data_IF_679863458854
#
_entry.id   IF_679863458854
#
_cell.length_a   1.000
_cell.length_b   1.000
_cell.length_c   1.000
_cell.angle_alpha   90.00
_cell.angle_beta   90.00
_cell.angle_gamma   90.00
#
_symmetry.space_group_name_H-M   'P 1'
#
loop_
_entity.id
_entity.type
_entity.pdbx_description
1 polymer ?
#
# COMPACT_ATOMS: atom_id res chain seq x y z
N UNK A 1 50.51 48.48 54.54
CA UNK A 1 49.54 48.77 53.77
C UNK A 1 48.85 47.82 53.30
N UNK A 2 47.73 47.62 53.64
CA UNK A 2 46.58 46.54 53.82
C UNK A 2 46.02 46.62 52.56
N UNK A 3 46.01 45.18 52.06
CA UNK A 3 45.40 44.40 50.67
C UNK A 3 43.59 44.30 51.24
N UNK A 4 43.15 45.19 50.58
CA UNK A 4 41.60 45.08 50.41
C UNK A 4 41.14 43.64 49.52
N UNK A 5 40.24 42.76 50.08
CA UNK A 5 39.77 41.98 49.86
C UNK A 5 38.46 42.35 49.18
N UNK A 6 37.60 42.27 48.34
CA UNK A 6 36.69 42.69 47.64
C UNK A 6 35.88 41.18 47.78
N UNK A 7 34.59 40.77 48.65
CA UNK A 7 33.76 40.38 48.36
C UNK A 7 32.86 40.03 47.22
N UNK A 8 32.47 40.21 46.49
CA UNK A 8 31.56 40.80 45.16
C UNK A 8 30.64 39.27 45.92
N UNK A 9 29.42 39.68 46.24
CA UNK A 9 27.83 38.90 46.96
C UNK A 9 27.04 38.88 45.58
N UNK A 10 27.05 38.14 44.86
CA UNK A 10 26.02 38.18 43.73
C UNK A 10 25.15 37.34 44.36
N UNK A 11 23.86 38.01 44.37
CA UNK A 11 22.60 38.14 44.79
C UNK A 11 21.88 37.13 43.60
N UNK A 12 22.12 35.57 43.35
CA UNK A 12 21.08 35.28 42.31
C UNK A 12 19.86 35.10 42.81
N UNK A 13 19.53 35.81 41.87
CA UNK A 13 17.61 36.25 42.29
C UNK A 13 16.75 34.44 41.20
N UNK A 14 17.05 33.44 42.54
CA UNK A 14 16.32 32.25 41.18
C UNK A 14 14.81 32.75 40.91
N UNK A 15 14.40 32.79 39.82
CA UNK A 15 13.44 33.11 39.49
C UNK A 15 12.72 31.46 38.77
N UNK A 16 12.37 31.35 40.24
CA UNK A 16 11.33 29.95 39.94
C UNK A 16 9.99 30.13 39.08
N UNK A 17 10.27 30.21 37.99
CA UNK A 17 8.86 29.91 36.85
C UNK A 17 8.33 29.10 37.01
N UNK A 18 7.27 28.97 37.70
CA UNK A 18 6.21 27.96 38.16
C UNK A 18 5.47 27.95 36.67
N UNK A 19 6.12 26.90 36.03
CA UNK A 19 4.88 26.45 34.99
C UNK A 19 4.11 26.04 35.22
N UNK A 20 2.68 26.46 34.96
CA UNK A 20 1.27 25.93 35.66
C UNK A 20 1.51 25.06 34.23
N UNK A 21 1.34 23.93 34.70
CA UNK A 21 1.33 22.38 33.67
C UNK A 21 -0.67 22.57 34.27
N UNK A 22 -0.87 23.31 33.20
CA UNK A 22 -2.33 23.14 32.56
C UNK A 22 -2.08 21.54 32.00
N UNK A 23 -2.70 20.55 33.32
CA UNK A 23 -3.15 19.07 33.26
C UNK A 23 -4.52 19.36 31.72
N UNK A 24 -3.71 19.55 30.65
CA UNK A 24 -4.96 19.65 29.22
C UNK A 24 -5.44 17.87 29.61
N UNK A 25 -6.72 17.82 30.57
CA UNK A 25 -7.12 16.67 30.41
C UNK A 25 -7.88 16.99 29.25
N UNK A 26 -7.46 15.83 28.33
CA UNK A 26 -8.50 15.33 27.47
C UNK A 26 -9.76 14.70 28.09
N UNK A 27 -11.03 15.74 28.56
CA UNK A 27 -11.76 14.72 28.19
C UNK A 27 -11.91 13.96 26.88
N UNK A 28 -11.46 12.27 27.36
CA UNK A 28 -11.47 11.62 25.77
C UNK A 28 -12.79 12.10 25.52
N UNK A 29 -12.69 12.17 23.93
CA UNK A 29 -14.31 12.17 23.62
C UNK A 29 -14.57 10.88 23.23
N UNK A 30 -15.87 10.40 23.25
CA UNK A 30 -16.53 9.12 23.45
C UNK A 30 -15.87 8.56 21.88
N UNK A 31 -15.67 7.35 21.91
CA UNK A 31 -15.23 6.74 20.56
C UNK A 31 -16.34 6.51 20.16
N UNK A 32 -15.99 6.47 18.57
CA UNK A 32 -17.19 6.42 17.82
C UNK A 32 -17.43 4.76 17.55
N UNK A 33 -16.63 3.98 18.09
CA UNK A 33 -16.62 2.56 18.15
C UNK A 33 -15.50 1.83 18.64
N UNK A 34 -16.18 0.86 19.14
CA UNK A 34 -15.24 0.13 19.97
C UNK A 34 -14.93 -0.93 18.97
N UNK A 35 -13.89 -1.54 18.94
CA UNK A 35 -13.52 -3.18 17.72
C UNK A 35 -12.84 -3.31 18.58
N UNK A 36 -13.25 -4.71 18.70
CA UNK A 36 -12.40 -6.42 19.02
C UNK A 36 -11.92 -7.42 17.96
N UNK A 37 -10.85 -7.48 18.13
CA UNK A 37 -9.74 -8.04 16.69
C UNK A 37 -9.68 -9.36 17.93
N UNK A 38 -10.63 -10.96 16.99
CA UNK A 38 -10.22 -11.81 17.83
C UNK A 38 -9.01 -12.90 16.82
N UNK A 39 -8.12 -13.15 17.25
CA UNK A 39 -6.86 -13.91 17.20
C UNK A 39 -7.75 -15.57 16.18
N UNK A 40 -8.92 -15.81 16.74
CA UNK A 40 -8.85 -16.98 16.66
C UNK A 40 -8.01 -18.25 16.77
N UNK A 41 -8.16 -19.17 16.13
CA UNK A 41 -7.34 -20.74 16.48
C UNK A 41 -6.23 -20.46 16.19
N UNK A 42 -5.58 -19.27 15.52
CA UNK A 42 -3.94 -19.37 15.16
C UNK A 42 -3.34 -18.06 15.39
N UNK A 43 -2.29 -18.35 15.70
CA UNK A 43 -1.45 -17.39 15.98
C UNK A 43 -1.37 -15.80 14.71
N UNK A 44 -1.33 -14.42 15.06
CA UNK A 44 -1.73 -13.92 14.11
C UNK A 44 -0.10 -12.95 14.41
N UNK A 45 0.58 -12.62 13.26
CA UNK A 45 1.57 -11.68 12.63
C UNK A 45 1.52 -10.68 12.06
N UNK A 46 2.23 -9.14 12.57
CA UNK A 46 1.75 -8.39 11.54
C UNK A 46 1.04 -8.52 10.56
N UNK A 47 -0.54 -8.69 11.14
CA UNK A 47 -1.84 -9.21 10.04
C UNK A 47 -2.53 -7.49 9.74
N UNK A 48 -2.70 -7.59 8.26
CA UNK A 48 -3.97 -6.67 8.10
C UNK A 48 -5.30 -7.07 8.42
N UNK A 49 -5.73 -5.93 9.17
CA UNK A 49 -7.22 -6.31 9.55
C UNK A 49 -7.94 -4.77 9.15
N UNK A 50 -9.40 -5.26 8.52
CA UNK A 50 -10.01 -4.10 7.94
C UNK A 50 -11.63 -4.57 8.39
N UNK A 51 -12.09 -3.39 8.67
CA UNK A 51 -13.81 -3.74 9.10
C UNK A 51 -14.16 -2.75 8.08
N UNK A 52 -15.86 -2.86 8.14
CA UNK A 52 -16.97 -1.73 7.44
C UNK A 52 -16.94 -0.71 7.87
N UNK A 53 -17.43 0.35 7.51
CA UNK A 53 -17.63 1.88 8.07
C UNK A 53 -18.86 2.12 8.06
N UNK A 54 -19.95 1.36 7.21
CA UNK A 54 -21.24 1.53 7.28
C UNK A 54 -21.88 1.43 8.17
N UNK A 55 -21.93 0.70 9.31
CA UNK A 55 -22.95 0.59 10.43
C UNK A 55 -22.26 2.12 11.72
N UNK A 56 -20.80 2.22 11.01
CA UNK A 56 -20.61 3.40 12.33
C UNK A 56 -20.78 4.90 11.63
N UNK A 57 -21.28 5.99 12.98
CA UNK A 57 -22.15 7.12 12.51
C UNK A 57 -21.25 7.79 12.20
N UNK A 58 -20.01 7.99 11.08
CA UNK A 58 -19.17 8.78 10.98
C UNK A 58 -19.88 9.90 10.36
N UNK A 59 -20.60 9.65 9.50
CA UNK A 59 -21.79 10.79 8.90
C UNK A 59 -20.59 11.21 7.93
N UNK A 60 -20.53 12.37 6.97
CA UNK A 60 -19.69 12.20 5.86
C UNK A 60 -18.34 12.70 6.47
N UNK A 61 -17.55 11.82 6.80
CA UNK A 61 -16.49 11.98 7.33
C UNK A 61 -15.84 12.96 6.41
N UNK A 62 -15.68 14.26 6.36
CA UNK A 62 -14.66 15.44 5.21
C UNK A 62 -13.10 15.35 6.12
N UNK A 63 -13.03 14.80 7.37
CA UNK A 63 -11.93 15.05 8.40
C UNK A 63 -10.99 13.56 8.89
N UNK A 64 -10.56 13.68 9.53
CA UNK A 64 -9.28 11.99 9.81
C UNK A 64 -9.99 11.00 10.95
N UNK A 65 -9.90 10.12 10.59
CA UNK A 65 -10.21 8.84 11.68
C UNK A 65 -8.72 8.12 11.99
N UNK A 66 -8.63 8.72 13.81
CA UNK A 66 -7.65 8.15 14.37
C UNK A 66 -8.40 7.14 14.81
N UNK A 67 -7.47 5.31 15.05
CA UNK A 67 -7.09 4.06 15.70
C UNK A 67 -6.38 4.26 17.19
N UNK A 68 -6.76 3.81 17.74
CA UNK A 68 -6.09 3.58 18.90
C UNK A 68 -5.86 2.03 19.88
N UNK A 69 -4.90 1.64 19.92
CA UNK A 69 -4.92 0.19 20.62
C UNK A 69 -5.19 0.27 22.11
N UNK A 70 -6.21 -0.24 23.19
CA UNK A 70 -6.29 -0.50 24.39
C UNK A 70 -5.74 -1.00 24.63
N UNK A 71 -4.38 -0.82 25.20
CA UNK A 71 -3.54 -1.22 26.75
C UNK A 71 -3.28 -0.75 28.04
N UNK A 72 -2.82 -1.84 28.68
CA UNK A 72 -2.41 -1.96 30.00
C UNK A 72 -1.78 -0.48 30.86
N UNK A 73 -0.67 -0.24 29.81
CA UNK A 73 0.41 1.09 30.11
C UNK A 73 -0.21 2.47 29.31
N UNK A 74 -1.64 2.39 28.81
CA UNK A 74 -2.21 3.33 27.97
C UNK A 74 -2.74 3.02 26.26
N UNK A 75 -3.62 4.22 25.93
CA UNK A 75 -3.76 3.89 24.70
C UNK A 75 -2.93 4.12 23.63
N UNK A 76 -3.00 3.18 22.61
CA UNK A 76 -1.44 3.38 21.49
C UNK A 76 -1.85 3.93 20.58
N UNK A 77 -1.39 5.09 19.73
CA UNK A 77 -1.79 5.11 18.29
C UNK A 77 -1.55 3.87 17.44
N UNK A 78 -2.64 3.62 16.22
CA UNK A 78 -2.30 3.03 15.47
C UNK A 78 -2.75 3.53 13.68
N UNK A 79 -1.63 3.37 12.73
CA UNK A 79 -1.67 3.97 11.70
C UNK A 79 -3.19 3.17 10.97
N UNK A 80 -3.93 3.88 10.24
CA UNK A 80 -5.13 3.76 9.64
C UNK A 80 -4.87 4.05 8.46
N UNK A 81 -5.86 3.60 7.69
CA UNK A 81 -5.99 3.99 5.84
C UNK A 81 -7.62 3.76 5.45
N UNK A 82 -7.93 4.43 5.10
CA UNK A 82 -9.72 4.22 4.12
C UNK A 82 -8.89 4.17 2.92
N UNK A 83 -10.08 2.79 2.67
CA UNK A 83 -9.95 1.77 1.33
C UNK A 83 -11.41 2.59 0.99
N UNK A 84 -11.37 3.80 -0.14
CA UNK A 84 -13.02 4.31 -0.39
C UNK A 84 -14.08 3.12 -1.65
N UNK A 85 -14.84 3.12 -1.04
CA UNK A 85 -16.10 2.58 -2.04
C UNK A 85 -17.43 2.83 -1.96
N UNK A 86 -18.80 2.01 -2.67
CA UNK A 86 -19.87 2.43 -1.56
C UNK A 86 -20.01 1.83 -0.50
N UNK A 87 -19.01 0.95 0.35
CA UNK A 87 -19.03 0.22 1.45
C UNK A 87 -17.50 0.47 1.61
N UNK A 88 -17.12 1.58 2.58
CA UNK A 88 -15.37 1.90 2.67
C UNK A 88 -15.27 1.20 3.96
N UNK A 89 -13.81 0.72 3.76
CA UNK A 89 -13.54 0.04 4.69
C UNK A 89 -12.05 1.33 5.51
N UNK A 90 -12.45 0.12 7.14
CA UNK A 90 -10.68 0.98 7.53
C UNK A 90 -9.74 -0.07 7.74
N UNK A 91 -8.38 0.35 6.94
CA UNK A 91 -7.40 -0.95 7.08
C UNK A 91 -6.65 -0.30 8.39
N UNK A 92 -5.90 -1.27 8.60
CA UNK A 92 -4.63 -0.93 9.77
C UNK A 92 -3.67 -2.45 10.12
N UNK A 93 -2.16 -2.50 10.74
CA UNK A 93 -2.03 -3.82 10.79
C UNK A 93 -2.07 -4.19 12.31
N UNK A 94 -2.46 -5.71 12.68
CA UNK A 94 -2.59 -6.05 13.87
C UNK A 94 -0.85 -6.13 14.39
N UNK A 95 0.17 -5.15 14.80
CA UNK A 95 1.39 -5.26 14.45
C UNK A 95 1.67 -5.76 15.73
N UNK A 96 2.83 -7.09 15.75
CA UNK A 96 3.33 -7.64 16.74
C UNK A 96 2.48 -9.34 16.29
N UNK A 97 2.76 -9.99 17.87
CA UNK A 97 1.99 -11.04 17.59
C UNK A 97 1.10 -11.08 18.51
N UNK A 98 0.03 -11.63 17.96
CA UNK A 98 -1.14 -11.70 18.91
C UNK A 98 -1.21 -13.38 18.76
N UNK A 99 -1.58 -13.87 20.25
CA UNK A 99 -1.55 -15.37 20.38
C UNK A 99 -2.74 -15.92 20.14
N UNK A 100 -2.50 -17.15 19.38
CA UNK A 100 -4.20 -17.98 19.05
C UNK A 100 -5.16 -18.14 20.35
N UNK A 101 -6.28 -17.62 20.50
CA UNK A 101 -7.54 -17.64 21.40
C UNK A 101 -7.40 -16.41 22.45
N UNK A 102 -6.74 -15.13 21.74
CA UNK A 102 -6.32 -14.21 22.31
C UNK A 102 -7.30 -13.24 21.68
N UNK A 103 -7.37 -12.09 22.56
CA UNK A 103 -8.10 -11.04 21.39
C UNK A 103 -7.00 -9.40 22.21
N UNK A 104 -7.72 -8.44 20.21
CA UNK A 104 -6.77 -7.15 20.94
C UNK A 104 -8.35 -6.10 20.65
N UNK A 105 -7.80 -5.38 21.79
CA UNK A 105 -9.16 -3.85 21.66
C UNK A 105 -8.78 -2.35 21.23
N UNK A 106 -9.16 -2.13 20.65
CA UNK A 106 -9.33 -0.82 19.79
C UNK A 106 -10.70 0.22 20.10
N UNK A 107 -10.11 1.52 20.00
CA UNK A 107 -10.76 2.23 20.10
C UNK A 107 -10.93 3.61 18.68
N UNK A 108 -12.16 3.85 18.05
CA UNK A 108 -12.23 5.01 16.78
C UNK A 108 -12.51 6.04 17.34
N UNK A 109 -11.77 6.94 16.62
CA UNK A 109 -12.13 8.47 17.13
C UNK A 109 -12.23 9.28 16.17
N UNK A 110 -12.78 10.54 15.77
CA UNK A 110 -12.87 11.65 14.81
C UNK A 110 -11.48 12.17 15.66
N UNK A 111 -10.37 11.99 14.60
CA UNK A 111 -9.26 12.89 14.71
C UNK A 111 -8.24 12.57 13.86
N UNK A 112 -6.96 13.02 13.95
CA UNK A 112 -5.88 12.70 12.70
C UNK A 112 -5.30 11.57 13.17
N UNK A 113 -5.27 10.92 11.78
CA UNK A 113 -4.20 9.31 12.21
C UNK A 113 -2.93 9.89 12.28
N UNK A 114 -1.92 9.27 13.65
CA UNK A 114 -1.12 9.85 14.25
C UNK A 114 0.47 9.13 14.21
N UNK A 115 0.04 8.08 13.33
CA UNK A 115 1.27 7.43 12.65
C UNK A 115 1.57 7.64 11.02
N UNK A 116 2.98 7.85 10.90
CA UNK A 116 3.01 8.50 9.37
C UNK A 116 4.11 7.62 8.78
N UNK A 117 3.89 6.30 9.02
CA UNK A 117 4.96 5.05 8.41
C UNK A 117 4.21 4.70 6.88
N UNK A 118 4.97 5.46 5.80
CA UNK A 118 4.22 5.68 4.49
C UNK A 118 4.31 3.95 3.90
N UNK A 119 3.89 3.70 3.08
CA UNK A 119 3.93 2.99 1.79
C UNK A 119 4.15 3.90 0.39
N UNK A 120 4.64 4.00 -0.26
CA UNK A 120 4.91 5.04 -1.49
C UNK A 120 4.15 4.22 -2.84
N UNK A 121 3.53 5.37 -3.67
CA UNK A 121 3.77 4.69 -4.89
C UNK A 121 4.06 5.70 -5.70
N UNK A 122 5.04 5.55 -6.72
CA UNK A 122 5.71 6.37 -7.18
C UNK A 122 5.54 5.75 -8.70
N UNK A 123 5.94 6.67 -9.54
CA UNK A 123 5.32 6.68 -11.43
C UNK A 123 6.07 7.43 -12.27
N UNK A 124 6.88 7.33 -13.10
CA UNK A 124 7.55 8.03 -14.17
C UNK A 124 6.58 8.00 -15.50
N UNK A 125 6.96 7.69 -16.58
CA UNK A 125 6.79 7.44 -18.02
C UNK A 125 7.10 5.87 -18.88
N UNK A 126 7.08 4.84 -17.56
CA UNK A 126 7.54 3.86 -17.60
C UNK A 126 7.22 2.88 -17.09
N UNK A 127 7.59 3.27 -15.42
CA UNK A 127 7.00 2.27 -14.44
C UNK A 127 6.36 3.02 -13.33
N UNK A 128 5.61 1.72 -12.29
CA UNK A 128 4.79 2.60 -11.13
C UNK A 128 5.53 1.83 -10.34
N UNK A 129 6.40 2.09 -9.13
CA UNK A 129 6.88 1.38 -8.12
C UNK A 129 6.16 1.37 -6.91
N UNK A 130 6.46 0.32 -5.80
CA UNK A 130 5.42 0.28 -4.68
C UNK A 130 6.79 0.26 -3.95
N UNK A 131 6.92 0.97 -2.67
CA UNK A 131 8.02 0.99 -1.43
C UNK A 131 7.54 1.35 -0.28
N UNK A 132 8.10 0.85 0.67
CA UNK A 132 8.74 2.12 2.09
C UNK A 132 10.21 2.14 2.37
N UNK A 133 10.40 3.20 2.40
CA UNK A 133 11.47 4.28 2.49
C UNK A 133 12.23 3.71 1.47
N UNK A 134 13.48 2.89 1.67
CA UNK A 134 14.29 2.06 0.23
C UNK A 134 14.35 0.80 0.06
N UNK A 135 13.51 0.26 0.66
CA UNK A 135 12.52 -0.96 0.66
C UNK A 135 11.98 -1.08 -0.89
N UNK A 136 11.83 -1.62 -1.99
CA UNK A 136 11.17 -1.74 -3.31
C UNK A 136 10.38 -3.04 -2.64
N UNK A 137 8.72 -3.39 -2.97
CA UNK A 137 8.23 -4.38 -3.15
C UNK A 137 7.53 -4.86 -4.26
N UNK A 138 7.16 -4.26 -5.14
CA UNK A 138 7.02 -3.96 -6.66
C UNK A 138 7.16 -3.21 -7.58
N UNK A 139 7.55 -3.54 -8.39
CA UNK A 139 7.14 -2.51 -9.68
C UNK A 139 6.49 -3.20 -11.05
N UNK A 140 5.83 -2.38 -11.86
CA UNK A 140 4.86 -2.51 -12.42
C UNK A 140 5.34 -1.79 -13.84
N UNK A 141 5.35 -2.52 -15.07
CA UNK A 141 6.11 -2.20 -16.34
C UNK A 141 4.69 -1.69 -16.95
N UNK A 142 4.45 -0.18 -17.21
CA UNK A 142 3.10 -0.15 -18.10
C UNK A 142 3.80 0.76 -19.08
N UNK A 143 4.72 1.28 -19.55
CA UNK A 143 5.42 1.18 -20.75
C UNK A 143 5.90 -0.06 -21.66
N UNK A 144 5.75 0.03 -22.85
CA UNK A 144 6.42 -0.88 -23.91
C UNK A 144 7.55 -1.34 -23.44
N UNK A 145 7.97 -2.45 -22.97
CA UNK A 145 9.37 -3.14 -22.90
C UNK A 145 9.59 -3.87 -23.78
N UNK A 146 10.73 -3.78 -24.92
CA UNK A 146 11.15 -4.68 -25.65
C UNK A 146 12.05 -6.18 -24.98
N UNK A 147 11.51 -7.38 -26.18
CA UNK A 147 12.41 -8.28 -25.74
C UNK A 147 13.92 -7.68 -25.84
N UNK A 148 14.88 -8.95 -25.44
CA UNK A 148 16.20 -8.96 -25.66
C UNK A 148 16.66 -8.68 -26.57
N UNK A 149 17.80 -8.14 -26.93
CA UNK A 149 18.27 -8.09 -28.88
C UNK A 149 18.65 -9.41 -29.34
N UNK A 150 17.82 -9.17 -31.04
CA UNK A 150 17.92 -10.40 -32.08
C UNK A 150 16.84 -11.23 -31.27
N UNK A 151 15.42 -10.86 -30.27
CA UNK A 151 14.26 -11.91 -30.22
C UNK A 151 13.34 -11.06 -30.94
N UNK A 152 12.46 -12.06 -31.45
CA UNK A 152 10.74 -11.40 -31.97
C UNK A 152 10.23 -9.93 -31.13
N UNK A 153 10.23 -9.10 -31.86
CA UNK A 153 9.38 -7.73 -31.57
C UNK A 153 8.22 -8.10 -31.10
N UNK A 154 7.17 -8.88 -31.57
CA UNK A 154 5.71 -9.53 -31.20
C UNK A 154 6.11 -10.27 -29.80
N UNK A 155 7.42 -10.04 -28.75
CA UNK A 155 7.58 -10.25 -27.31
C UNK A 155 7.77 -8.85 -26.27
N UNK A 156 7.45 -7.71 -26.98
CA UNK A 156 7.46 -6.43 -26.28
C UNK A 156 6.16 -6.27 -25.61
N UNK A 157 6.05 -5.91 -24.44
CA UNK A 157 5.03 -6.13 -23.45
C UNK A 157 4.80 -5.03 -22.65
N UNK A 158 3.63 -4.93 -21.85
CA UNK A 158 3.21 -4.07 -20.82
C UNK A 158 2.57 -4.64 -20.06
N UNK A 159 1.97 -3.62 -19.24
CA UNK A 159 1.00 -4.46 -18.06
C UNK A 159 1.81 -5.64 -17.54
N UNK A 160 2.25 -5.57 -16.74
CA UNK A 160 3.24 -6.82 -15.75
C UNK A 160 3.96 -6.46 -14.79
N UNK A 161 3.89 -7.27 -13.59
CA UNK A 161 4.86 -6.81 -12.99
C UNK A 161 6.00 -7.60 -13.01
N UNK A 162 7.44 -7.14 -12.90
CA UNK A 162 8.38 -7.04 -12.79
C UNK A 162 9.43 -6.06 -12.41
N UNK A 163 10.64 -6.37 -11.45
CA UNK A 163 10.47 -7.27 -10.46
C UNK A 163 9.53 -7.42 -9.30
N UNK A 164 8.94 -8.47 -9.00
CA UNK A 164 8.40 -8.26 -7.34
C UNK A 164 9.50 -8.73 -6.46
N UNK A 165 9.72 -8.06 -5.39
CA UNK A 165 10.71 -8.29 -4.15
C UNK A 165 10.75 -8.62 -3.09
N UNK A 166 11.75 -9.75 -2.64
CA UNK A 166 11.06 -10.24 -0.90
C UNK A 166 11.19 -8.99 -0.42
N UNK A 167 11.03 -9.67 1.43
CA UNK A 167 11.17 -8.76 2.06
C UNK A 167 12.58 -7.80 2.67
N UNK A 168 13.65 -9.12 2.06
CA UNK A 168 14.88 -9.13 2.13
C UNK A 168 15.58 -8.04 0.61
N UNK A 169 14.68 -8.32 0.14
CA UNK A 169 15.18 -7.29 -1.67
C UNK A 169 15.54 -8.59 -2.48
N UNK A 170 15.47 -9.72 -2.35
CA UNK A 170 15.79 -10.93 -3.30
C UNK A 170 14.93 -10.31 -4.61
N UNK A 171 15.12 -10.55 -5.83
CA UNK A 171 13.83 -10.51 -6.97
C UNK A 171 13.37 -12.08 -7.23
N UNK A 172 11.56 -12.20 -7.09
CA UNK A 172 11.52 -13.42 -6.92
C UNK A 172 10.12 -13.65 -8.34
N UNK A 173 10.51 -12.49 -9.26
CA UNK A 173 10.37 -12.91 -10.57
C UNK A 173 11.72 -12.68 -11.43
N UNK A 174 11.01 -13.70 -12.75
CA UNK A 174 12.09 -13.30 -14.05
C UNK A 174 11.41 -13.07 -15.46
N UNK A 175 11.84 -12.21 -15.92
CA UNK A 175 11.17 -12.41 -17.98
C UNK A 175 12.58 -13.16 -18.63
N UNK A 176 11.97 -13.49 -19.19
CA UNK A 176 12.87 -13.64 -20.84
C UNK A 176 13.86 -14.47 -20.50
N UNK A 177 13.55 -15.59 -19.96
CA UNK A 177 13.83 -17.19 -19.44
C UNK A 177 14.71 -17.71 -21.03
N UNK A 178 16.04 -18.37 -21.12
CA UNK A 178 16.57 -18.33 -22.78
C UNK A 178 15.74 -19.95 -23.17
N UNK A 179 15.27 -20.76 -22.47
CA UNK A 179 14.10 -21.84 -22.70
C UNK A 179 12.99 -21.53 -23.19
N UNK A 180 12.63 -20.42 -22.57
CA UNK A 180 10.98 -19.73 -22.57
C UNK A 180 11.00 -17.79 -22.38
N UNK A 181 11.41 -17.64 -23.52
CA UNK A 181 11.09 -16.26 -24.14
C UNK A 181 10.12 -15.63 -23.69
N UNK A 182 9.17 -15.98 -24.15
CA UNK A 182 7.55 -15.42 -23.87
C UNK A 182 7.21 -15.43 -21.92
N UNK A 183 7.70 -15.81 -21.06
CA UNK A 183 7.63 -15.83 -19.96
C UNK A 183 7.62 -13.89 -19.36
N UNK A 184 6.94 -13.63 -18.74
CA UNK A 184 7.58 -12.35 -18.45
C UNK A 184 6.59 -11.63 -16.91
N UNK A 185 7.35 -12.16 -16.07
CA UNK A 185 7.04 -11.72 -14.75
C UNK A 185 5.61 -12.10 -14.29
N UNK A 186 4.73 -11.10 -13.64
CA UNK A 186 3.15 -11.52 -13.61
C UNK A 186 2.77 -10.50 -14.25
N UNK A 187 1.34 -10.88 -14.86
CA UNK A 187 0.83 -11.06 -15.84
C UNK A 187 -0.60 -11.60 -16.54
N UNK A 188 -1.37 -11.19 -17.00
CA UNK A 188 -2.92 -11.37 -17.12
C UNK A 188 -3.27 -11.95 -18.33
N UNK A 189 -2.67 -12.78 -19.20
CA UNK A 189 -2.42 -13.54 -20.71
C UNK A 189 -3.74 -15.01 -20.35
N UNK A 190 -4.73 -14.85 -21.74
CA UNK A 190 -5.48 -16.01 -21.90
C UNK A 190 -4.43 -16.81 -23.01
N UNK A 191 -4.93 -18.33 -22.53
CA UNK A 191 -4.93 -18.59 -23.76
C UNK A 191 -6.21 -19.94 -23.99
N UNK A 192 -5.99 -20.46 -25.36
CA UNK A 192 -6.71 -21.07 -26.30
C UNK A 192 -8.88 -20.37 -26.13
N UNK A 193 -8.91 -19.17 -26.47
CA UNK A 193 -9.97 -18.52 -26.62
C UNK A 193 -10.42 -18.39 -27.54
N UNK A 194 -11.72 -17.97 -27.54
CA UNK A 194 -12.33 -17.71 -29.23
C UNK A 194 -12.97 -16.36 -29.21
N UNK A 195 -12.77 -15.82 -30.27
CA UNK A 195 -13.34 -14.08 -30.48
C UNK A 195 -13.67 -13.85 -32.06
N UNK A 196 -14.72 -13.70 -32.36
CA UNK A 196 -15.50 -13.93 -33.76
C UNK A 196 -15.62 -15.47 -34.69
N UNK A 197 -15.57 -16.53 -34.11
CA UNK A 197 -15.06 -17.78 -34.65
C UNK A 197 -14.04 -18.16 -34.67
N UNK A 198 -12.78 -17.58 -34.29
CA UNK A 198 -11.50 -17.60 -34.70
C UNK A 198 -11.02 -17.58 -33.01
N UNK A 199 -9.69 -19.04 -33.09
CA UNK A 199 -8.64 -18.83 -32.32
C UNK A 199 -8.25 -17.19 -31.68
N UNK A 200 -8.30 -17.48 -30.39
CA UNK A 200 -7.25 -16.39 -30.42
C UNK A 200 -6.50 -16.78 -29.09
N UNK A 201 -4.66 -16.68 -28.60
CA UNK A 201 -4.31 -16.66 -27.97
C UNK A 201 -3.18 -15.69 -27.69
N UNK A 202 -3.52 -15.08 -26.08
CA UNK A 202 -2.81 -13.53 -25.63
C UNK A 202 -1.63 -14.14 -24.74
N UNK A 203 -1.27 -15.34 -24.86
CA UNK A 203 0.48 -16.12 -24.05
C UNK A 203 1.20 -16.17 -25.13
N UNK A 204 0.73 -17.01 -26.57
CA UNK A 204 1.85 -17.62 -27.06
C UNK A 204 2.01 -16.14 -28.15
N UNK A 205 2.91 -15.43 -27.81
CA UNK A 205 2.82 -13.83 -28.58
C UNK A 205 4.05 -13.86 -29.77
N UNK A 206 4.57 -15.04 -30.29
CA UNK A 206 5.18 -15.43 -31.32
C UNK A 206 4.11 -16.06 -32.72
N UNK A 207 3.52 -16.36 -32.12
CA UNK A 207 2.23 -16.26 -32.92
C UNK A 207 1.14 -15.36 -33.43
N UNK A 208 1.60 -13.99 -32.62
CA UNK A 208 0.97 -13.10 -33.23
C UNK A 208 -0.53 -13.21 -33.64
N UNK A 209 -1.22 -14.13 -32.61
CA UNK A 209 -3.14 -13.94 -32.64
C UNK A 209 -3.53 -13.11 -31.59
N UNK A 210 -2.97 -12.93 -31.00
CA UNK A 210 -3.04 -11.93 -29.70
C UNK A 210 -2.40 -11.19 -28.56
N UNK A 211 -2.47 -9.98 -28.05
CA UNK A 211 -1.42 -9.40 -27.00
C UNK A 211 -2.34 -9.17 -25.60
N UNK A 212 -1.81 -8.94 -24.87
CA UNK A 212 -2.44 -7.82 -23.68
C UNK A 212 -1.57 -6.34 -23.84
N UNK A 213 -1.98 -5.39 -23.55
CA UNK A 213 -1.46 -3.53 -23.71
C UNK A 213 -2.02 -3.00 -22.00
N UNK A 214 -1.03 -2.38 -21.73
CA UNK A 214 -1.65 -1.05 -20.67
C UNK A 214 -2.10 -0.51 -21.71
N UNK A 215 -3.52 0.46 -20.55
CA UNK A 215 -4.22 1.60 -21.19
C UNK A 215 -4.18 2.31 -20.12
N UNK A 216 -4.17 2.81 -18.90
CA UNK A 216 -3.79 3.62 -18.27
C UNK A 216 -4.22 2.94 -16.81
N UNK A 217 -3.68 3.94 -15.86
CA UNK A 217 -4.07 3.56 -14.55
C UNK A 217 -5.73 4.19 -13.83
N UNK A 218 -6.24 3.72 -13.55
CA UNK A 218 -7.60 3.97 -12.76
C UNK A 218 -7.35 4.36 -11.52
N UNK A 219 -6.46 3.94 -10.85
CA UNK A 219 -5.84 4.36 -9.22
C UNK A 219 -4.60 4.05 -9.03
N UNK A 220 -4.10 5.16 -8.24
CA UNK A 220 -2.75 4.62 -6.97
C UNK A 220 -3.35 5.14 -5.71
N UNK A 221 -2.57 4.34 -5.28
CA UNK A 221 -3.13 4.95 -3.98
C UNK A 221 -1.60 4.51 -3.02
N UNK A 222 -1.02 6.05 -2.50
CA UNK A 222 0.00 5.61 -1.36
C UNK A 222 -0.61 5.48 0.23
N UNK A 223 -0.08 5.37 1.55
CA UNK A 223 -0.55 5.62 2.67
C UNK A 223 0.19 4.85 3.88
N UNK A 224 -0.71 5.19 4.73
CA UNK A 224 0.16 4.79 6.15
C UNK A 224 -0.16 3.26 6.46
N UNK A 225 -0.31 2.69 5.84
CA UNK A 225 -0.99 1.19 5.83
C UNK A 225 -0.40 0.48 4.34
N UNK A 226 -1.07 0.65 3.52
CA UNK A 226 -0.25 -0.04 2.03
C UNK A 226 -0.38 1.09 1.15
N UNK A 227 0.29 0.59 -0.10
CA UNK A 227 0.25 1.48 -1.51
C UNK A 227 -0.39 0.32 -2.35
N UNK A 228 -1.12 0.94 -3.45
CA UNK A 228 -1.27 -0.08 -4.49
C UNK A 228 -1.78 0.51 -5.88
N UNK A 229 -2.34 0.10 -7.34
CA UNK A 229 -2.95 1.10 -7.75
C UNK A 229 -3.72 -0.25 -8.78
N UNK A 230 -4.66 0.79 -9.88
CA UNK A 230 -5.74 -0.31 -10.30
C UNK A 230 -5.23 0.04 -11.96
N UNK A 231 -5.06 -0.72 -12.44
CA UNK A 231 -4.63 -0.52 -14.07
C UNK A 231 -5.81 -1.13 -15.40
N UNK A 232 -6.13 -0.90 -15.97
CA UNK A 232 -7.02 -1.05 -17.17
C UNK A 232 -6.03 -1.19 -18.06
N UNK A 233 -6.23 -3.23 -18.59
CA UNK A 233 -5.91 -3.79 -19.54
C UNK A 233 -6.36 -3.59 -21.13
N UNK A 234 -6.12 -3.72 -22.54
CA UNK A 234 -6.74 -4.27 -23.10
C UNK A 234 -6.33 -6.08 -23.70
N UNK A 235 -7.23 -6.95 -23.51
CA UNK A 235 -6.71 -8.07 -24.89
C UNK A 235 -7.01 -7.92 -25.62
N UNK A 236 -6.38 -7.44 -26.99
CA UNK A 236 -6.07 -7.34 -27.96
C UNK A 236 -6.21 -8.79 -29.08
N UNK A 237 -6.98 -8.94 -30.23
CA UNK A 237 -7.07 -9.65 -31.30
C UNK A 237 -6.41 -9.29 -32.35
N UNK A 238 -5.32 -9.54 -32.40
CA UNK A 238 -3.96 -9.02 -34.25
C UNK A 238 -4.64 -9.19 -35.47
N UNK A 239 -5.36 -10.60 -35.22
CA UNK A 239 -5.73 -11.19 -36.80
C UNK A 239 -7.75 -11.44 -36.80
N UNK A 240 -8.14 -10.38 -36.73
CA UNK A 240 -9.17 -10.25 -37.29
C UNK A 240 -9.38 -10.17 -39.00
N UNK A 241 -10.80 -9.99 -38.90
CA UNK A 241 -11.21 -9.13 -40.63
C UNK A 241 -10.99 -8.18 -40.98
N UNK A 242 -11.41 -7.09 -39.74
CA UNK A 242 -11.08 -5.57 -39.61
C UNK A 242 -9.45 -4.76 -39.02
N UNK A 243 -8.41 -6.16 -38.92
CA UNK A 243 -7.47 -5.68 -38.68
C UNK A 243 -7.24 -5.89 -37.09
N UNK A 244 -6.72 -4.87 -36.30
CA UNK A 244 -6.62 -5.43 -34.65
C UNK A 244 -8.03 -4.73 -34.28
N UNK A 245 -8.60 -5.88 -33.12
CA UNK A 245 -9.71 -5.47 -32.82
C UNK A 245 -9.27 -5.44 -30.79
N UNK A 246 -9.92 -4.91 -29.73
CA UNK A 246 -10.02 -4.75 -28.57
C UNK A 246 -10.82 -6.38 -27.96
N UNK A 247 -10.84 -7.55 -27.49
CA UNK A 247 -11.61 -8.18 -27.18
C UNK A 247 -12.10 -8.54 -25.32
N UNK A 248 -11.30 -7.63 -24.59
CA UNK A 248 -11.74 -7.52 -23.42
C UNK A 248 -10.49 -6.29 -23.21
N UNK A 249 -11.33 -5.87 -22.17
CA UNK A 249 -10.87 -4.79 -21.10
C UNK A 249 -10.86 -5.06 -19.59
#
# INVERSE_FOLDING_TARGET
>A
MGNRVSILTISMFIFVLLAALTNQSFAAAEPLATITVEAGKHTRIDTPVSISLDEIPIGRITGAIGLVEVKLLGPVPVATQIEPGDSPRLWWILSGTTQAGSERYFQLFKGPNMKTSKVEVTKDDSVLQIRKGDTKFLQYNHAPVPPPEGKNPLYTRSGFIHPLWSPTGDVLTEIHPADHIHHVGIWMPWTKTKFEGKEVDFWNLAQGDGTVRFVKFLSTTSGPVYGGFKAEHEHVALKTADGEKVVLK
#
